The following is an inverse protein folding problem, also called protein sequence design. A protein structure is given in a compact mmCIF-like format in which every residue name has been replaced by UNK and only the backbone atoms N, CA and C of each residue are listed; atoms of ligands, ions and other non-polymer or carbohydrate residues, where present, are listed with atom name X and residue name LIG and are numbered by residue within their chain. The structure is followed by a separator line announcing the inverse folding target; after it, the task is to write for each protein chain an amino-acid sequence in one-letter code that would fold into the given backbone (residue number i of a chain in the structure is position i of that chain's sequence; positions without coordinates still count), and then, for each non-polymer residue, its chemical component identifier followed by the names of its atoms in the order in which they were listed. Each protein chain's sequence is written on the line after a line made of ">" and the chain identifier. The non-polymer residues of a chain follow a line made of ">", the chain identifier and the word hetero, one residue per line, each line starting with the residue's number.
data_IF_271082201402
#
_entry.id   IF_271082201402
#
_cell.length_a   1.000
_cell.length_b   1.000
_cell.length_c   1.000
_cell.angle_alpha   90.00
_cell.angle_beta   90.00
_cell.angle_gamma   90.00
#
_symmetry.space_group_name_H-M   'P 1'
#
loop_
_entity.id
_entity.type
_entity.pdbx_description
1 polymer ?
#
# COMPACT_ATOMS: atom_id res chain seq x y z
N UNK A 1 1.82 -63.36 29.19
CA UNK A 1 2.28 -62.01 28.98
C UNK A 1 3.55 -61.75 27.56
N UNK A 2 4.17 -62.72 27.61
CA UNK A 2 5.31 -62.60 26.17
C UNK A 2 4.71 -62.81 24.76
N UNK A 3 3.45 -63.90 25.17
CA UNK A 3 2.95 -63.86 23.24
C UNK A 3 2.16 -62.45 22.83
N UNK A 4 1.42 -61.83 24.41
CA UNK A 4 0.68 -60.65 23.97
C UNK A 4 1.78 -58.99 23.40
N UNK A 5 3.28 -59.23 24.04
CA UNK A 5 4.43 -58.48 24.06
C UNK A 5 4.57 -58.81 22.60
N UNK A 6 5.00 -60.12 22.32
CA UNK A 6 5.06 -59.98 21.00
C UNK A 6 4.33 -60.15 19.51
N UNK A 7 2.86 -60.14 19.75
CA UNK A 7 1.71 -60.05 19.30
C UNK A 7 1.98 -58.30 18.91
N UNK A 8 2.15 -57.51 20.19
CA UNK A 8 1.64 -56.15 19.89
C UNK A 8 3.14 -55.27 18.80
N UNK A 9 4.62 -56.17 19.17
CA UNK A 9 5.25 -56.04 18.36
C UNK A 9 5.68 -56.31 17.18
N UNK A 10 4.65 -57.34 16.48
CA UNK A 10 4.41 -57.72 15.24
C UNK A 10 3.21 -56.90 14.50
N UNK A 11 2.52 -55.87 15.08
CA UNK A 11 1.77 -54.78 15.14
C UNK A 11 2.48 -53.78 14.59
N UNK A 12 3.96 -53.12 15.07
CA UNK A 12 4.64 -52.39 14.66
C UNK A 12 4.70 -52.11 13.49
N UNK A 13 4.35 -50.97 12.80
CA UNK A 13 5.05 -50.90 10.90
C UNK A 13 6.68 -51.04 11.40
N UNK A 14 6.77 -52.12 10.36
CA UNK A 14 8.40 -52.11 9.97
C UNK A 14 8.83 -50.57 9.69
N UNK A 15 10.42 -50.34 10.62
CA UNK A 15 11.10 -49.39 10.81
C UNK A 15 10.97 -48.62 8.96
N UNK A 16 10.95 -49.96 8.17
CA UNK A 16 11.02 -49.19 6.48
C UNK A 16 9.79 -48.48 6.27
N UNK A 17 8.78 -49.07 6.53
CA UNK A 17 7.32 -48.40 6.23
C UNK A 17 7.28 -47.07 6.84
N UNK A 18 7.52 -46.77 8.20
CA UNK A 18 7.83 -45.57 8.93
C UNK A 18 8.94 -44.98 8.09
N UNK A 19 9.79 -44.73 7.54
CA UNK A 19 11.02 -44.14 6.84
C UNK A 19 10.28 -43.91 5.62
N UNK A 20 9.18 -45.18 4.83
CA UNK A 20 8.92 -44.55 3.60
C UNK A 20 7.30 -44.00 3.74
N UNK A 21 6.57 -43.99 4.62
CA UNK A 21 5.53 -43.04 5.10
C UNK A 21 6.00 -40.94 5.57
N UNK A 22 7.16 -41.26 6.60
CA UNK A 22 7.82 -40.23 6.64
C UNK A 22 8.20 -39.37 5.85
N UNK A 23 8.92 -39.90 4.74
CA UNK A 23 9.26 -39.47 3.73
C UNK A 23 8.32 -39.27 2.84
N UNK A 24 6.76 -39.78 2.62
CA UNK A 24 5.82 -39.69 1.49
C UNK A 24 5.53 -38.09 2.41
N UNK A 25 5.06 -38.08 3.55
CA UNK A 25 5.02 -36.79 4.28
C UNK A 25 5.99 -35.67 4.25
N UNK A 26 7.03 -35.83 4.40
CA UNK A 26 7.94 -34.75 4.30
C UNK A 26 7.52 -34.39 2.04
N UNK A 27 7.84 -34.98 1.53
CA UNK A 27 7.28 -34.79 0.00
C UNK A 27 5.70 -33.54 0.27
N UNK A 28 4.87 -34.26 0.73
CA UNK A 28 3.67 -33.51 0.37
C UNK A 28 3.28 -32.56 1.13
N UNK A 29 4.14 -32.42 2.51
CA UNK A 29 4.27 -31.01 3.06
C UNK A 29 5.22 -30.03 1.98
N UNK A 30 6.50 -30.37 1.66
CA UNK A 30 7.34 -29.70 0.42
C UNK A 30 6.44 -29.01 -0.79
N UNK A 31 5.49 -29.95 -1.43
CA UNK A 31 4.80 -29.65 -2.45
C UNK A 31 3.68 -28.99 -2.28
N UNK A 32 3.15 -28.73 -1.00
CA UNK A 32 2.29 -27.87 -0.52
C UNK A 32 2.70 -26.52 -0.08
N UNK A 33 4.47 -26.23 0.46
CA UNK A 33 4.66 -25.21 0.35
C UNK A 33 5.40 -24.28 -0.65
N UNK A 34 5.59 -26.03 -1.69
CA UNK A 34 6.60 -25.02 -2.86
C UNK A 34 4.80 -24.30 -4.04
N UNK A 35 4.00 -24.93 -3.80
CA UNK A 35 2.67 -24.68 -4.39
C UNK A 35 2.20 -22.98 -3.96
N UNK A 36 2.14 -23.18 -2.60
CA UNK A 36 1.50 -22.00 -1.69
C UNK A 36 2.67 -20.97 -2.21
N UNK A 37 3.85 -21.19 -2.28
CA UNK A 37 4.44 -20.22 -2.56
C UNK A 37 4.69 -19.62 -4.23
N UNK A 38 4.00 -20.43 -5.11
CA UNK A 38 4.10 -20.59 -6.74
C UNK A 38 3.16 -19.52 -6.07
N UNK A 39 2.23 -20.15 -6.07
CA UNK A 39 0.85 -19.12 -6.12
C UNK A 39 0.63 -17.92 -5.17
N UNK A 40 1.52 -17.60 -4.44
CA UNK A 40 1.44 -15.82 -3.89
C UNK A 40 2.64 -14.96 -4.75
N UNK A 41 3.66 -16.13 -5.37
CA UNK A 41 4.73 -15.55 -6.27
C UNK A 41 4.07 -15.08 -7.54
N UNK A 42 2.87 -15.51 -8.20
CA UNK A 42 2.61 -15.63 -9.33
C UNK A 42 1.41 -14.23 -9.54
N UNK A 43 0.96 -13.89 -8.30
CA UNK A 43 0.22 -12.54 -7.76
C UNK A 43 -0.51 -12.35 -9.02
N UNK A 44 -1.56 -10.55 -9.20
CA UNK A 44 -1.93 -10.15 -9.61
C UNK A 44 -1.29 -8.72 -10.77
N UNK A 45 -1.59 -8.79 -11.76
CA UNK A 45 -0.74 -7.62 -12.56
C UNK A 45 0.80 -7.91 -12.71
N UNK A 46 1.50 -6.69 -13.51
CA UNK A 46 0.90 -5.53 -13.44
C UNK A 46 0.13 -5.52 -14.85
N UNK A 47 -0.77 -4.75 -14.94
CA UNK A 47 -0.93 -4.37 -16.48
C UNK A 47 -0.13 -3.74 -17.16
N UNK A 48 0.58 -4.15 -18.01
CA UNK A 48 2.16 -3.75 -18.85
C UNK A 48 1.92 -2.78 -19.27
N UNK A 49 0.26 -3.13 -20.20
CA UNK A 49 0.26 -1.53 -21.07
C UNK A 49 0.25 -0.40 -20.34
N UNK A 50 -0.40 -0.30 -18.87
CA UNK A 50 -0.56 1.00 -18.05
C UNK A 50 0.98 1.04 -17.50
N UNK A 51 1.92 0.22 -17.57
CA UNK A 51 3.20 0.33 -16.97
C UNK A 51 4.08 1.11 -17.78
N UNK A 52 4.36 0.56 -19.24
CA UNK A 52 4.66 1.11 -20.10
C UNK A 52 4.36 2.41 -20.68
N UNK A 53 3.27 2.63 -20.70
CA UNK A 53 2.96 3.93 -20.62
C UNK A 53 3.48 5.11 -20.29
N UNK A 54 3.64 4.83 -18.70
CA UNK A 54 4.31 5.44 -17.98
C UNK A 54 5.47 5.68 -17.96
N UNK A 55 6.10 4.52 -18.40
CA UNK A 55 7.78 4.03 -19.11
C UNK A 55 8.38 5.06 -19.94
N UNK A 56 7.21 5.12 -21.45
CA UNK A 56 7.59 6.38 -22.10
C UNK A 56 7.59 7.42 -21.83
N UNK A 57 7.15 8.07 -20.92
CA UNK A 57 6.52 9.30 -20.72
C UNK A 57 7.95 10.00 -20.54
N UNK A 58 8.35 11.24 -21.28
CA UNK A 58 9.82 12.01 -21.18
C UNK A 58 9.73 12.59 -19.58
N UNK A 59 8.52 13.13 -19.15
CA UNK A 59 8.43 13.79 -17.94
C UNK A 59 8.53 12.73 -16.45
N UNK A 60 8.28 11.81 -16.78
CA UNK A 60 8.26 10.77 -15.35
C UNK A 60 9.50 9.94 -15.89
N UNK A 61 10.47 9.50 -15.03
CA UNK A 61 11.25 8.91 -14.73
C UNK A 61 10.93 7.35 -13.72
N UNK A 62 11.19 6.38 -14.28
CA UNK A 62 11.37 5.20 -13.49
C UNK A 62 12.02 4.30 -13.28
N UNK A 63 12.84 4.18 -12.04
CA UNK A 63 14.10 3.04 -12.22
C UNK A 63 13.94 2.04 -11.10
N UNK A 64 14.23 0.74 -11.74
CA UNK A 64 13.93 -0.27 -11.17
C UNK A 64 15.18 -0.44 -10.11
N UNK A 65 15.44 -1.11 -8.93
CA UNK A 65 16.48 -0.85 -7.45
C UNK A 65 16.08 -2.47 -6.83
N UNK A 66 17.22 -2.51 -6.00
CA UNK A 66 16.71 -3.52 -4.79
C UNK A 66 15.97 -3.96 -4.04
N UNK A 67 15.51 -2.32 -4.02
CA UNK A 67 14.44 -1.99 -3.12
C UNK A 67 12.49 -1.90 -3.38
N UNK A 68 12.63 -1.68 -4.64
CA UNK A 68 11.60 -1.92 -5.30
C UNK A 68 11.49 -0.63 -6.88
N UNK A 69 10.75 0.12 -7.37
CA UNK A 69 10.27 0.50 -8.29
C UNK A 69 10.63 2.51 -8.19
N UNK A 70 11.51 2.78 -8.07
CA UNK A 70 11.27 4.27 -7.81
C UNK A 70 10.43 5.33 -9.43
N UNK A 71 9.93 6.23 -8.59
CA UNK A 71 8.90 6.97 -9.87
C UNK A 71 9.10 8.26 -9.38
N UNK A 72 9.73 9.24 -10.08
CA UNK A 72 9.50 10.91 -9.82
C UNK A 72 9.55 11.54 -11.08
N UNK A 73 9.39 13.07 -11.15
CA UNK A 73 9.08 14.01 -12.05
C UNK A 73 10.18 14.88 -12.21
N UNK A 74 10.97 14.36 -11.31
CA UNK A 74 12.12 15.50 -11.31
C UNK A 74 13.31 15.05 -10.02
N UNK A 75 14.51 15.65 -10.28
CA UNK A 75 15.39 15.59 -9.26
C UNK A 75 15.28 15.05 -8.23
N UNK A 76 15.87 14.09 -7.25
CA UNK A 76 15.63 14.16 -5.63
C UNK A 76 16.53 15.04 -5.05
N UNK A 77 15.84 15.42 -3.79
CA UNK A 77 16.48 16.43 -3.69
C UNK A 77 16.10 16.47 -1.79
N UNK A 78 16.80 17.68 -0.82
CA UNK A 78 15.81 17.54 0.26
C UNK A 78 14.63 18.24 0.40
N UNK A 79 14.01 19.06 -0.55
CA UNK A 79 13.21 19.39 -0.58
C UNK A 79 12.02 18.19 -1.39
N UNK A 80 12.43 17.03 -1.26
CA UNK A 80 11.63 16.37 -1.55
C UNK A 80 10.76 15.82 -1.33
N UNK A 81 9.68 15.05 -1.47
CA UNK A 81 8.73 14.62 -0.61
C UNK A 81 8.55 13.16 -0.74
N UNK A 82 9.57 12.12 0.09
CA UNK A 82 8.41 10.81 -0.57
C UNK A 82 8.39 9.92 0.31
N UNK A 83 7.86 9.08 -0.63
CA UNK A 83 6.51 8.26 -0.35
C UNK A 83 7.36 6.64 -0.48
N UNK A 84 7.57 5.91 0.86
CA UNK A 84 7.54 4.30 0.62
C UNK A 84 6.27 3.97 0.79
N UNK A 85 5.87 3.11 -0.40
CA UNK A 85 4.84 2.47 -0.47
C UNK A 85 4.57 0.74 -0.51
N UNK A 86 4.05 0.20 -0.10
CA UNK A 86 3.58 -0.87 0.13
C UNK A 86 2.42 -1.50 -0.76
N UNK A 87 2.88 -2.74 -1.96
CA UNK A 87 1.65 -2.89 -2.52
C UNK A 87 0.66 -3.85 -1.75
N UNK A 88 -0.55 -4.08 -2.66
CA UNK A 88 -1.24 -4.88 -2.27
C UNK A 88 -0.91 -6.46 -1.70
N UNK A 89 -1.26 -7.32 -1.28
CA UNK A 89 -1.50 -8.74 -0.93
C UNK A 89 -1.89 -9.21 -2.06
N UNK A 90 -0.40 -10.40 -2.72
CA UNK A 90 -0.79 -10.94 -4.26
C UNK A 90 -1.17 -10.18 -5.27
N UNK A 91 -0.38 -9.18 -5.14
CA UNK A 91 -0.37 -8.18 -6.31
C UNK A 91 1.32 -7.51 -6.51
N UNK A 92 1.70 -7.67 -7.79
CA UNK A 92 2.96 -7.38 -8.00
C UNK A 92 3.22 -5.67 -7.80
N UNK A 93 4.49 -5.30 -7.35
CA UNK A 93 4.42 -4.02 -7.12
C UNK A 93 4.66 -3.04 -8.46
N UNK A 94 5.12 -3.71 -9.62
CA UNK A 94 4.76 -2.93 -10.76
C UNK A 94 3.36 -1.96 -10.57
N UNK A 95 2.38 -2.71 -10.51
CA UNK A 95 1.00 -2.62 -10.76
C UNK A 95 0.89 -1.40 -10.10
N UNK A 96 1.46 -0.84 -9.09
CA UNK A 96 1.46 0.70 -8.56
C UNK A 96 2.11 1.91 -9.12
N UNK A 97 3.11 1.35 -9.95
CA UNK A 97 3.54 2.76 -10.86
C UNK A 97 2.90 3.70 -11.64
N UNK A 98 1.83 3.06 -12.33
CA UNK A 98 0.98 3.78 -12.53
C UNK A 98 0.41 5.11 -11.90
N UNK A 99 -0.14 4.37 -10.42
CA UNK A 99 -0.72 5.09 -9.74
C UNK A 99 0.70 6.14 -9.21
N UNK A 100 1.69 5.55 -8.85
CA UNK A 100 2.56 6.83 -8.47
C UNK A 100 3.30 7.69 -9.54
N UNK A 101 2.93 7.34 -10.18
CA UNK A 101 3.22 8.61 -11.64
C UNK A 101 2.00 9.82 -11.93
N UNK A 102 0.92 9.20 -11.44
CA UNK A 102 -0.20 10.01 -10.92
C UNK A 102 -0.02 10.73 -9.62
N UNK A 103 0.58 10.51 -8.46
CA UNK A 103 0.60 11.08 -7.22
C UNK A 103 1.86 12.04 -7.61
N UNK A 104 3.05 12.11 -8.53
CA UNK A 104 4.12 12.49 -8.60
C UNK A 104 3.65 13.67 -9.13
N UNK A 105 2.56 13.72 -10.48
CA UNK A 105 2.57 14.64 -11.27
C UNK A 105 1.43 15.69 -10.48
N UNK A 106 0.56 15.12 -9.73
CA UNK A 106 -0.14 16.02 -8.65
C UNK A 106 0.20 16.50 -7.86
N UNK A 107 1.06 16.60 -7.73
CA UNK A 107 2.20 17.18 -6.36
C UNK A 107 2.87 18.51 -7.11
N UNK A 108 2.49 19.85 -6.55
CA UNK A 108 3.28 20.43 -6.57
C UNK A 108 4.29 21.04 -6.15
N UNK A 109 4.72 20.05 -5.37
CA UNK A 109 6.20 20.04 -4.74
C UNK A 109 6.34 18.77 -5.86
N UNK A 110 8.21 18.61 -5.86
CA UNK A 110 8.99 17.47 -6.43
C UNK A 110 8.33 16.31 -5.60
N UNK A 111 7.85 15.58 -5.69
CA UNK A 111 7.60 13.89 -4.88
C UNK A 111 7.98 12.95 -5.29
N UNK A 112 8.58 11.69 -4.56
CA UNK A 112 9.03 10.63 -4.93
C UNK A 112 8.46 9.67 -4.37
N UNK A 113 7.93 8.52 -5.28
CA UNK A 113 7.56 7.57 -4.64
C UNK A 113 8.15 6.16 -5.09
N UNK A 114 8.85 5.66 -3.86
CA UNK A 114 9.42 3.92 -4.26
C UNK A 114 8.01 3.10 -3.68
N UNK A 115 7.38 2.04 -4.76
CA UNK A 115 6.78 1.47 -4.46
C UNK A 115 7.90 -0.55 -4.21
N UNK A 116 7.54 -0.87 -2.85
CA UNK A 116 8.52 -1.71 -2.54
C UNK A 116 8.40 -2.82 -3.35
N UNK A 117 9.34 -3.86 -3.42
CA UNK A 117 9.03 -5.68 -3.78
C UNK A 117 9.28 -6.04 -2.61
N UNK A 118 8.39 -6.95 -2.32
CA UNK A 118 8.01 -7.80 -1.18
C UNK A 118 8.33 -9.12 -1.98
N UNK A 119 8.70 -10.12 -1.04
CA UNK A 119 8.97 -11.58 -1.52
C UNK A 119 7.34 -11.89 -1.81
N UNK A 120 7.44 -12.85 -2.48
CA UNK A 120 5.88 -13.86 -3.06
C UNK A 120 4.85 -13.14 -3.07
N UNK A 121 4.84 -11.33 -3.20
CA UNK A 121 3.60 -10.28 -3.46
C UNK A 121 3.01 -9.96 -1.78
N UNK A 122 3.81 -10.14 -0.96
CA UNK A 122 3.56 -9.86 0.36
C UNK A 122 4.11 -9.59 1.20
N UNK A 123 3.67 -7.69 1.56
CA UNK A 123 4.43 -7.10 2.32
C UNK A 123 4.83 -7.22 3.68
N UNK A 124 3.51 -8.57 4.60
CA UNK A 124 4.16 -9.11 5.64
C UNK A 124 5.90 -9.69 6.03
N UNK A 125 6.01 -9.99 4.49
CA UNK A 125 7.27 -10.57 4.44
C UNK A 125 8.40 -9.43 4.11
N UNK A 126 8.05 -8.11 4.23
CA UNK A 126 9.38 -7.26 3.66
C UNK A 126 9.08 -5.58 4.94
N UNK A 127 9.01 -6.30 6.40
CA UNK A 127 8.68 -5.42 6.95
C UNK A 127 9.86 -4.21 7.14
N UNK A 128 10.79 -4.09 6.54
CA UNK A 128 12.47 -3.01 6.78
C UNK A 128 12.44 -2.69 5.36
N UNK A 129 11.46 -2.61 4.64
CA UNK A 129 11.68 -2.52 3.25
C UNK A 129 11.51 -0.90 3.43
N UNK A 130 10.91 -0.32 4.11
CA UNK A 130 10.99 1.02 4.24
C UNK A 130 12.25 2.11 4.68
N UNK A 131 12.73 1.02 5.54
CA UNK A 131 14.04 1.37 6.17
C UNK A 131 15.20 1.46 5.00
N UNK A 132 15.50 0.56 4.25
CA UNK A 132 15.99 0.21 3.11
C UNK A 132 15.71 1.03 2.09
N UNK A 133 14.98 1.58 1.47
CA UNK A 133 14.20 3.03 0.79
C UNK A 133 14.70 4.22 1.46
N UNK A 134 14.93 4.35 2.74
CA UNK A 134 15.43 6.03 3.43
C UNK A 134 16.37 6.18 3.24
N UNK A 135 17.19 4.81 3.63
CA UNK A 135 19.08 4.39 3.76
C UNK A 135 19.65 4.78 1.94
N UNK A 136 18.46 4.11 1.14
CA UNK A 136 19.29 4.26 0.01
C UNK A 136 19.12 5.72 -1.11
N UNK A 137 18.08 6.66 -0.30
CA UNK A 137 18.05 7.62 -0.86
C UNK A 137 18.39 8.97 0.62
N UNK A 138 19.17 9.02 0.85
CA UNK A 138 19.78 9.85 2.35
C UNK A 138 19.01 11.27 2.28
N UNK A 139 18.78 11.52 0.81
CA UNK A 139 18.93 13.53 0.48
C UNK A 139 17.65 13.58 0.40
N UNK A 140 16.69 12.65 1.00
CA UNK A 140 15.29 13.00 1.61
C UNK A 140 14.91 13.02 2.57
N UNK A 141 14.33 14.21 3.06
CA UNK A 141 14.32 15.01 4.16
C UNK A 141 13.49 14.82 5.25
N UNK A 142 12.17 14.39 4.14
CA UNK A 142 10.61 14.14 4.19
C UNK A 142 10.57 13.09 3.88
N UNK A 143 9.75 11.91 5.08
CA UNK A 143 9.16 10.96 4.56
C UNK A 143 7.73 10.32 4.87
N UNK A 144 7.13 10.11 3.78
CA UNK A 144 5.76 9.50 4.16
C UNK A 144 5.66 8.03 4.10
N UNK A 145 5.38 7.33 4.88
CA UNK A 145 4.90 5.37 4.70
C UNK A 145 3.56 5.06 4.28
N UNK A 146 3.51 4.29 3.55
CA UNK A 146 2.16 4.32 2.98
C UNK A 146 2.07 2.56 2.24
N UNK A 147 0.60 2.41 1.87
CA UNK A 147 0.31 1.64 0.89
C UNK A 147 -1.16 0.99 0.84
N UNK A 148 -1.22 0.38 0.10
CA UNK A 148 -3.14 -0.34 -0.24
C UNK A 148 -3.06 -1.52 0.68
N UNK A 149 -4.28 -1.63 0.92
CA UNK A 149 -4.81 -2.94 1.22
C UNK A 149 -3.79 -3.61 2.57
N UNK A 150 -3.62 -4.50 2.56
CA UNK A 150 -2.73 -5.45 3.21
C UNK A 150 -1.51 -4.67 3.42
N UNK A 151 -1.23 -4.07 2.11
CA UNK A 151 0.52 -3.49 1.89
C UNK A 151 0.28 -2.09 3.21
N UNK A 152 -0.93 -1.29 3.13
CA UNK A 152 -1.11 0.01 3.94
C UNK A 152 -1.38 -0.28 5.67
N UNK A 153 -2.15 -1.46 5.73
CA UNK A 153 -1.71 -2.21 6.80
C UNK A 153 -0.35 -2.61 7.68
N UNK A 154 0.40 -3.04 6.60
CA UNK A 154 1.95 -2.90 6.80
C UNK A 154 2.48 -1.65 7.43
N UNK A 155 2.37 -0.51 6.31
CA UNK A 155 3.00 0.61 6.61
C UNK A 155 2.68 1.00 8.05
N UNK A 156 1.47 0.84 8.19
CA UNK A 156 0.80 1.41 9.11
C UNK A 156 1.18 0.70 10.69
N UNK A 157 2.10 -0.91 10.44
CA UNK A 157 2.02 -1.29 11.86
C UNK A 157 4.01 -0.29 12.08
N UNK A 158 4.55 -0.51 10.80
CA UNK A 158 6.13 -0.15 10.49
C UNK A 158 5.99 0.91 11.42
N UNK A 159 5.52 2.07 10.85
CA UNK A 159 5.02 3.26 10.95
C UNK A 159 5.03 3.76 12.81
N UNK A 160 4.18 2.75 13.46
CA UNK A 160 3.96 2.72 14.69
C UNK A 160 4.87 1.69 16.13
N UNK A 161 5.46 1.33 14.66
CA UNK A 161 7.07 1.40 15.40
C UNK A 161 8.32 1.72 15.31
N UNK A 162 8.40 3.01 14.31
CA UNK A 162 9.22 3.81 13.79
C UNK A 162 8.84 5.17 14.02
N UNK A 163 7.92 5.91 14.28
CA UNK A 163 7.33 6.89 14.32
C UNK A 163 8.23 8.31 14.02
N UNK A 164 8.98 8.55 15.00
CA UNK A 164 10.01 9.62 14.32
C UNK A 164 10.79 9.51 13.52
N UNK A 165 10.91 8.12 12.86
CA UNK A 165 11.53 8.22 11.59
C UNK A 165 10.58 8.49 10.11
N UNK A 166 9.05 8.80 10.09
CA UNK A 166 8.25 9.59 9.22
C UNK A 166 7.35 10.89 9.62
N UNK A 167 7.07 11.56 8.85
CA UNK A 167 6.22 12.47 9.38
C UNK A 167 4.78 12.31 8.64
N UNK A 168 4.54 11.25 7.97
CA UNK A 168 3.03 10.84 7.11
C UNK A 168 2.66 9.72 7.25
N UNK A 169 1.52 9.21 7.47
CA UNK A 169 1.40 7.63 7.10
C UNK A 169 0.33 7.65 5.93
N UNK A 170 -0.28 6.93 4.73
CA UNK A 170 -0.82 7.16 3.75
C UNK A 170 -1.29 5.99 3.54
N UNK A 171 -2.88 5.78 3.60
CA UNK A 171 -3.72 4.46 3.64
C UNK A 171 -4.54 4.60 2.30
N UNK A 172 -4.46 3.39 1.27
CA UNK A 172 -4.66 3.42 0.42
C UNK A 172 -6.21 2.13 0.79
N UNK A 173 -7.53 2.25 0.66
CA UNK A 173 -7.77 1.31 0.23
C UNK A 173 -7.52 0.08 1.91
N UNK A 174 -7.21 1.33 3.11
CA UNK A 174 -6.52 0.33 4.21
C UNK A 174 -7.13 1.03 5.39
N UNK A 175 -6.57 0.49 6.62
CA UNK A 175 -6.88 0.40 8.15
C UNK A 175 -5.79 0.31 8.77
N UNK A 176 -5.28 1.44 9.95
CA UNK A 176 -4.12 1.42 10.87
C UNK A 176 -5.06 0.62 11.85
N UNK A 177 -4.62 -1.14 11.98
CA UNK A 177 -4.79 -1.41 12.59
C UNK A 177 -3.69 -1.24 14.24
N UNK A 178 -2.53 -1.06 14.61
CA UNK A 178 -2.05 0.01 15.53
C UNK A 178 -2.41 1.63 16.12
N UNK A 179 -2.21 1.64 17.41
CA UNK A 179 -2.96 3.30 17.32
C UNK A 179 -1.18 3.95 17.20
N UNK A 180 -1.78 5.20 16.44
CA UNK A 180 -0.33 6.00 16.02
C UNK A 180 -1.00 7.04 16.19
N UNK A 181 -2.40 7.41 16.77
CA UNK A 181 -3.65 8.35 17.01
C UNK A 181 -2.56 10.23 17.74
N UNK A 182 -1.07 10.09 18.95
CA UNK A 182 -0.03 9.95 19.41
C UNK A 182 1.00 10.47 19.00
N UNK A 183 1.21 9.85 17.42
CA UNK A 183 2.63 9.68 17.21
C UNK A 183 3.20 10.68 16.82
N UNK A 184 2.33 11.94 16.42
CA UNK A 184 2.72 13.13 15.82
C UNK A 184 2.77 13.14 14.13
N UNK A 185 2.70 11.64 13.54
CA UNK A 185 2.58 11.50 12.09
C UNK A 185 1.23 12.10 11.43
N UNK A 186 1.34 12.69 10.73
CA UNK A 186 0.31 13.25 9.72
C UNK A 186 -0.59 12.25 9.14
N UNK A 187 -2.00 11.98 8.88
CA UNK A 187 -3.04 10.69 8.18
C UNK A 187 -3.39 11.07 7.32
N UNK A 188 -3.07 10.56 5.96
CA UNK A 188 -4.30 10.32 5.02
C UNK A 188 -5.02 9.55 4.97
N UNK A 189 -5.88 9.22 5.13
CA UNK A 189 -7.14 7.72 3.85
C UNK A 189 -7.62 8.29 2.89
N UNK A 190 -7.48 7.46 1.81
CA UNK A 190 -8.12 7.00 1.05
C UNK A 190 -9.05 5.86 0.33
N UNK A 191 -9.89 6.29 0.39
CA UNK A 191 -10.97 5.13 0.50
C UNK A 191 -12.20 5.17 -1.22
N UNK A 192 -12.22 3.70 -1.55
CA UNK A 192 -13.04 3.89 -2.60
C UNK A 192 -14.64 3.49 -2.56
N UNK A 193 -15.48 4.68 -2.84
CA UNK A 193 -16.29 4.64 -2.91
C UNK A 193 -17.59 3.47 -3.06
N UNK A 194 -16.76 2.50 -4.25
CA UNK A 194 -17.19 1.15 -4.95
C UNK A 194 -16.14 0.39 -4.56
N UNK A 195 -15.53 0.43 -3.29
CA UNK A 195 -14.84 -0.80 -2.73
C UNK A 195 -15.46 -1.89 -2.25
N UNK A 196 -15.49 -2.80 -2.80
CA UNK A 196 -16.31 -4.09 -2.33
C UNK A 196 -15.32 -5.05 -1.29
N UNK A 197 -14.42 -4.59 -1.08
CA UNK A 197 -13.48 -5.70 -0.05
C UNK A 197 -12.91 -5.19 1.23
N UNK A 198 -13.05 -3.92 1.50
CA UNK A 198 -12.16 -3.38 2.51
C UNK A 198 -13.80 -3.56 3.29
N UNK A 199 -13.05 -4.07 4.72
CA UNK A 199 -14.32 -4.51 6.01
C UNK A 199 -14.77 -2.68 6.28
N UNK A 200 -15.65 -2.17 5.56
CA UNK A 200 -15.65 -1.01 6.08
C UNK A 200 -16.62 -0.68 7.89
N UNK A 201 -16.77 -2.05 8.28
CA UNK A 201 -16.70 -1.41 9.90
C UNK A 201 -15.91 -1.38 10.59
N UNK A 202 -14.54 -2.32 10.21
CA UNK A 202 -13.40 -2.20 10.77
C UNK A 202 -12.70 -1.04 10.32
N UNK A 203 -12.75 -0.33 9.10
CA UNK A 203 -12.16 0.92 9.23
C UNK A 203 -12.48 2.04 9.56
N UNK A 204 -14.12 1.90 10.16
CA UNK A 204 -14.46 2.86 10.69
C UNK A 204 -14.00 2.86 12.20
N UNK A 205 -14.13 2.13 12.42
CA UNK A 205 -13.81 1.52 14.24
C UNK A 205 -12.00 1.73 14.39
N UNK A 206 -11.09 1.86 13.19
CA UNK A 206 -9.78 1.69 13.15
C UNK A 206 -9.35 3.25 12.96
N UNK A 207 -10.43 4.45 12.79
CA UNK A 207 -10.32 5.64 12.60
C UNK A 207 -9.81 5.74 13.89
N UNK A 208 -9.96 5.58 15.13
CA UNK A 208 -9.42 6.11 16.43
C UNK A 208 -8.10 5.81 16.95
N UNK A 209 -7.25 4.96 15.87
CA UNK A 209 -5.84 4.74 15.83
C UNK A 209 -5.08 5.56 15.16
N UNK A 210 -5.71 6.75 14.21
CA UNK A 210 -5.43 7.81 13.70
C UNK A 210 -4.92 9.01 14.93
N UNK A 211 -4.45 9.56 14.25
CA UNK A 211 -3.97 11.26 14.84
C UNK A 211 -5.63 11.97 14.87
N UNK A 212 -5.85 13.06 15.34
CA UNK A 212 -7.04 12.91 15.51
C UNK A 212 -7.22 14.39 14.32
N UNK A 213 -6.80 14.89 13.25
CA UNK A 213 -6.54 16.03 12.25
C UNK A 213 -6.41 14.98 11.21
N UNK A 214 -6.30 13.42 10.94
CA UNK A 214 -6.05 12.31 9.54
C UNK A 214 -7.69 13.12 8.80
N UNK A 215 -6.99 13.46 7.41
CA UNK A 215 -8.00 13.46 6.59
C UNK A 215 -8.24 12.42 6.23
N UNK A 216 -9.86 12.01 5.84
CA UNK A 216 -10.27 11.22 5.50
C UNK A 216 -11.17 11.42 4.12
N UNK A 217 -10.46 11.20 3.28
CA UNK A 217 -11.33 11.26 1.85
C UNK A 217 -11.70 9.82 1.13
N UNK A 218 -13.11 10.11 0.54
CA UNK A 218 -14.06 8.93 -0.32
C UNK A 218 -14.31 8.93 -1.89
N UNK A 219 -13.59 8.33 -2.76
CA UNK A 219 -13.23 8.59 -3.83
C UNK A 219 -14.18 7.84 -4.77
N UNK A 220 -15.70 8.86 -5.27
CA UNK A 220 -16.76 8.14 -5.84
C UNK A 220 -16.40 7.41 -6.79
N UNK A 221 -16.72 6.12 -7.10
CA UNK A 221 -16.78 5.37 -8.37
C UNK A 221 -15.65 4.26 -8.56
N UNK A 222 -14.51 4.72 -7.60
CA UNK A 222 -13.29 3.69 -7.27
C UNK A 222 -13.77 2.75 -6.64
N UNK A 223 -13.25 1.32 -7.20
CA UNK A 223 -12.98 0.36 -5.93
C UNK A 223 -11.98 -0.08 -5.91
N UNK A 224 -11.83 -1.20 -5.00
CA UNK A 224 -10.11 -1.40 -4.52
C UNK A 224 -9.09 -1.83 -5.55
N UNK A 225 -9.74 -2.81 -6.47
CA UNK A 225 -8.54 -2.82 -7.91
C UNK A 225 -8.36 -1.43 -8.36
N UNK A 226 -9.02 -0.55 -8.08
CA UNK A 226 -8.60 1.01 -8.50
C UNK A 226 -7.48 1.38 -8.26
N UNK A 227 -7.15 1.44 -7.33
CA UNK A 227 -5.41 1.93 -7.02
C UNK A 227 -4.57 1.66 -7.36
N UNK A 228 -4.58 0.50 -8.20
CA UNK A 228 -3.41 0.01 -8.93
C UNK A 228 -3.86 -0.97 -10.21
N UNK A 229 -2.82 -0.81 -11.22
CA UNK A 229 -2.65 -1.41 -12.39
C UNK A 229 -2.71 -3.03 -12.40
N UNK A 230 -3.55 -3.86 -11.92
CA UNK A 230 -3.53 -4.98 -11.98
C UNK A 230 -4.77 -5.68 -12.39
N UNK A 231 -5.86 -4.98 -12.89
CA UNK A 231 -6.88 -5.45 -13.57
C UNK A 231 -7.60 -5.98 -12.24
N UNK A 232 -9.31 -6.31 -12.65
CA UNK A 232 -10.53 -6.83 -11.49
C UNK A 232 -9.68 -7.86 -10.68
N UNK A 233 -10.04 -7.62 -9.30
CA UNK A 233 -10.18 -9.29 -8.44
C UNK A 233 -11.32 -9.65 -7.93
N UNK A 234 -10.95 -10.67 -7.46
CA UNK A 234 -12.50 -11.19 -6.58
C UNK A 234 -12.72 -10.65 -5.19
N UNK A 235 -14.12 -10.84 -5.61
CA UNK A 235 -14.72 -10.11 -4.25
C UNK A 235 -15.04 -8.48 -4.23
N UNK A 236 -14.19 -8.00 -5.30
CA UNK A 236 -14.00 -6.20 -5.45
C UNK A 236 -15.49 -6.07 -6.25
N UNK A 237 -15.95 -4.51 -5.84
CA UNK A 237 -17.14 -4.13 -5.96
C UNK A 237 -16.72 -3.97 -8.20
N UNK A 238 -18.17 -3.56 -8.88
CA UNK A 238 -17.41 -2.82 -10.17
C UNK A 238 -16.97 -1.05 -10.23
N UNK A 239 -15.71 -0.84 -10.56
CA UNK A 239 -15.62 0.53 -10.24
C UNK A 239 -16.48 1.45 -11.85
N UNK A 240 -17.34 2.25 -11.34
CA UNK A 240 -17.82 3.14 -12.02
C UNK A 240 -16.77 4.22 -13.01
N UNK A 241 -15.71 4.23 -12.50
CA UNK A 241 -14.53 5.37 -13.39
C UNK A 241 -13.87 4.33 -14.00
N UNK A 242 -13.16 4.57 -15.36
CA UNK A 242 -12.05 3.80 -15.69
C UNK A 242 -10.82 3.48 -15.27
N UNK A 243 -9.96 2.42 -15.34
CA UNK A 243 -8.70 2.04 -14.96
C UNK A 243 -8.47 3.43 -14.63
N UNK A 244 -7.85 4.21 -15.62
CA UNK A 244 -7.26 4.85 -15.72
C UNK A 244 -7.69 6.42 -14.78
N UNK A 245 -8.62 6.62 -15.29
CA UNK A 245 -9.06 7.89 -14.03
C UNK A 245 -9.48 7.39 -12.55
N UNK A 246 -9.37 5.95 -12.41
CA UNK A 246 -9.26 5.61 -10.52
C UNK A 246 -7.83 6.38 -10.68
N UNK A 247 -6.34 5.49 -11.05
CA UNK A 247 -5.26 5.99 -10.49
C UNK A 247 -4.88 7.20 -10.60
N UNK A 248 -5.76 8.37 -11.70
CA UNK A 248 -5.65 9.76 -11.49
C UNK A 248 -6.60 10.62 -10.25
N UNK A 249 -7.41 10.01 -9.75
CA UNK A 249 -8.63 10.30 -9.15
C UNK A 249 -7.62 10.19 -7.49
N UNK A 250 -7.06 8.76 -7.34
CA UNK A 250 -6.23 8.57 -6.55
C UNK A 250 -4.69 9.05 -6.17
N UNK A 251 -4.31 9.28 -7.10
CA UNK A 251 -3.03 9.95 -7.53
C UNK A 251 -3.01 11.69 -7.29
N UNK A 252 -4.34 12.28 -7.42
CA UNK A 252 -4.51 13.49 -7.04
C UNK A 252 -4.73 13.81 -6.20
N UNK A 253 -5.95 13.26 -5.40
CA UNK A 253 -5.91 13.00 -3.62
C UNK A 253 -4.64 13.20 -3.06
N UNK A 254 -3.40 11.95 -3.48
CA UNK A 254 -2.69 11.97 -2.28
C UNK A 254 -1.63 12.97 -3.03
N UNK A 255 -1.09 13.30 -4.20
CA UNK A 255 -0.27 14.32 -4.47
C UNK A 255 -0.36 15.99 -3.61
N UNK A 256 -1.46 15.84 -4.04
CA UNK A 256 -1.85 17.19 -3.66
C UNK A 256 -2.20 17.48 -1.87
N UNK A 257 -2.13 16.50 -1.32
CA UNK A 257 -2.06 16.12 0.22
C UNK A 257 -0.57 16.42 0.53
N UNK A 258 0.24 15.31 -0.06
CA UNK A 258 1.76 15.69 0.22
C UNK A 258 2.17 16.91 0.10
N UNK A 259 1.55 17.49 -0.87
CA UNK A 259 2.28 19.45 -0.93
C UNK A 259 1.81 19.85 -0.17
N UNK A 260 0.51 19.60 0.99
CA UNK A 260 0.18 21.12 1.89
C UNK A 260 1.22 20.61 2.89
N UNK A 261 1.24 19.41 3.07
CA UNK A 261 2.27 19.15 4.70
C UNK A 261 3.35 19.51 4.62
N UNK A 262 4.26 19.30 3.26
CA UNK A 262 5.74 19.87 3.43
C UNK A 262 5.75 21.08 3.68
N UNK A 263 4.79 21.99 3.20
CA UNK A 263 5.06 23.82 3.62
C UNK A 263 5.06 24.06 5.40
N UNK A 264 4.80 22.83 6.61
CA UNK A 264 4.27 23.48 7.67
C UNK A 264 5.32 23.30 8.41
N UNK A 265 6.38 22.23 8.07
CA UNK A 265 7.69 21.41 8.63
C UNK A 265 8.67 22.10 9.38
N UNK A 266 9.21 23.46 7.99
CA UNK A 266 10.35 24.22 8.39
C UNK A 266 9.79 26.01 8.01
N UNK A 267 10.21 26.64 8.73
CA UNK A 267 9.97 27.89 8.55
C UNK A 267 8.92 29.06 8.92
N UNK A 268 7.83 29.46 9.23
CA UNK A 268 7.09 30.79 9.48
C UNK A 268 5.80 31.15 9.50
N UNK A 269 5.37 31.96 9.39
CA UNK A 269 4.03 31.95 9.84
C UNK A 269 3.07 31.97 8.38
N UNK A 270 2.03 31.38 8.59
CA UNK A 270 0.91 31.37 7.47
C UNK A 270 0.60 32.38 6.54
N UNK A 271 1.21 32.65 5.11
CA UNK A 271 0.76 33.11 4.24
C UNK A 271 -0.53 33.01 3.64
N UNK A 272 -1.50 34.05 4.15
CA UNK A 272 -3.17 34.29 3.29
C UNK A 272 -2.68 34.00 2.14
N UNK A 273 -3.44 32.74 1.65
CA UNK A 273 -3.46 32.98 0.29
C UNK A 273 -4.55 33.54 -0.49
N UNK A 274 -3.92 34.61 -1.37
CA UNK A 274 -4.96 35.43 -2.02
C UNK A 274 -5.94 34.61 -2.85
N UNK A 275 -7.07 34.83 -2.75
CA UNK A 275 -8.31 34.68 -3.85
C UNK A 275 -7.31 34.60 -5.17
N UNK A 276 -7.71 33.03 -5.96
CA UNK A 276 -8.39 32.82 -6.95
C UNK A 276 -9.16 32.39 -7.28
N UNK A 277 -10.34 32.65 -7.57
CA UNK A 277 -11.99 32.15 -7.68
C UNK A 277 -11.66 30.84 -9.08
N UNK A 278 -12.28 29.85 -8.40
CA UNK A 278 -13.34 28.99 -9.27
C UNK A 278 -15.09 29.30 -9.33
N UNK A 279 -15.17 29.46 -10.98
CA UNK A 279 -16.64 29.92 -10.97
C UNK A 279 -17.68 28.79 -10.78
N UNK A 280 -18.68 28.66 -10.13
CA UNK A 280 -20.03 27.80 -10.16
C UNK A 280 -19.84 26.63 -9.78
N UNK A 281 -19.88 25.85 -8.61
CA UNK A 281 -20.85 24.91 -7.80
C UNK A 281 -21.91 25.52 -6.87
N UNK A 282 -23.15 25.33 -6.75
CA UNK A 282 -24.45 26.01 -6.75
C UNK A 282 -24.27 25.26 -5.11
N UNK A 283 -24.19 25.86 -4.12
CA UNK A 283 -24.59 25.52 -2.64
C UNK A 283 -26.03 24.99 -2.16
N UNK A 284 -26.56 24.36 -1.99
CA UNK A 284 -28.05 24.06 -1.38
C UNK A 284 -28.44 24.77 -0.34
N UNK A 285 -29.63 25.02 -0.01
CA UNK A 285 -30.13 25.89 1.11
C UNK A 285 -30.08 24.69 2.77
N UNK A 286 -30.18 25.99 3.26
CA UNK A 286 -30.27 25.14 4.69
C UNK A 286 -32.04 24.75 5.23
N UNK A 287 -31.94 23.46 5.82
CA UNK A 287 -33.43 23.60 6.68
C UNK A 287 -33.89 24.30 7.82
N UNK A 288 -34.78 24.54 7.21
CA UNK A 288 -35.84 25.48 8.23
C UNK A 288 -36.48 24.53 9.38
N UNK A 289 -36.46 24.61 10.58
CA UNK A 289 -37.42 24.64 11.79
C UNK A 289 -38.19 25.22 12.05
N UNK A 290 -39.29 24.33 12.30
CA UNK A 290 -40.48 24.17 12.42
C UNK A 290 -41.30 23.02 13.23
#
# INVERSE_FOLDING_TARGET
>A
MRDALDAMVRRLPRRRTLALVGGAVVLLVAIVVAGGAAYFAAGLGPDADAVAAVEADPNVSVDRTAVGTAVRDGPVTSSTVGLVYYPGGRVAHESYVPTAAEIVAASDRDAFVVVVDAPLNLAVLAPDRADRVRERYPEVDAWAVGGHSLGGAMACRHAAGNAEAYDALVLHAAYCDRDVSESGLDALSVLGGADGVIDAERERASRSNLPADARVVELDGVNHAGFGAYGPQPGDDPASLSPDASREAVGNATGTWLSERGAVTRDGPSRSVSDRAPGAVRSGAPVVAG
#
